data_IF_897744458145
#
_entry.id   IF_897744458145
#
_cell.length_a   1.000
_cell.length_b   1.000
_cell.length_c   1.000
_cell.angle_alpha   90.00
_cell.angle_beta   90.00
_cell.angle_gamma   90.00
#
_symmetry.space_group_name_H-M   'P 1'
#
loop_
_entity.id
_entity.type
_entity.pdbx_description
1 polymer ?
#
# COMPACT_ATOMS: atom_id res chain seq x y z
N UNK A 1 -0.53 -14.26 -19.00
CA UNK A 1 -1.36 -14.31 -18.13
C UNK A 1 -1.37 -15.46 -16.81
N UNK A 2 -0.76 -14.86 -16.00
CA UNK A 2 -0.77 -16.32 -14.48
C UNK A 2 -1.58 -16.38 -13.51
N UNK A 3 -1.49 -17.43 -13.01
CA UNK A 3 -2.75 -17.97 -11.77
C UNK A 3 -2.23 -17.11 -10.95
N UNK A 4 -2.44 -16.16 -9.64
CA UNK A 4 -1.92 -15.74 -8.40
C UNK A 4 -1.56 -16.84 -7.76
N UNK A 5 -0.89 -17.30 -7.56
CA UNK A 5 0.11 -18.64 -6.93
C UNK A 5 1.25 -18.26 -6.00
N UNK A 6 1.56 -18.78 -4.94
CA UNK A 6 2.53 -18.25 -4.53
C UNK A 6 3.93 -18.64 -5.44
N UNK A 7 4.01 -19.66 -6.39
CA UNK A 7 5.02 -20.08 -6.99
C UNK A 7 5.33 -19.15 -8.35
N UNK A 8 4.10 -18.75 -9.08
CA UNK A 8 3.92 -17.81 -9.89
C UNK A 8 4.20 -16.45 -9.84
N UNK A 9 3.94 -16.06 -8.84
CA UNK A 9 4.17 -14.90 -7.90
C UNK A 9 5.81 -14.73 -7.24
N UNK A 10 6.46 -15.34 -7.13
CA UNK A 10 7.90 -15.52 -6.50
C UNK A 10 8.23 -15.76 -7.93
N UNK A 11 8.07 -16.70 -9.08
CA UNK A 11 8.53 -16.00 -10.56
C UNK A 11 8.69 -15.09 -11.04
N UNK A 12 7.82 -14.32 -10.72
CA UNK A 12 7.09 -12.72 -11.73
C UNK A 12 8.46 -12.16 -11.08
N UNK A 13 8.29 -12.01 -9.83
CA UNK A 13 9.22 -10.68 -9.01
C UNK A 13 10.62 -11.29 -9.37
N UNK A 14 11.06 -12.09 -9.10
CA UNK A 14 12.32 -12.50 -9.36
C UNK A 14 13.05 -12.12 -10.79
N UNK A 15 11.91 -12.18 -11.92
CA UNK A 15 11.99 -11.65 -12.99
C UNK A 15 11.69 -9.81 -13.18
N UNK A 16 10.85 -9.30 -12.09
CA UNK A 16 10.86 -7.69 -12.25
C UNK A 16 12.29 -6.93 -11.57
N UNK A 17 12.81 -8.37 -10.09
CA UNK A 17 13.91 -7.45 -9.99
C UNK A 17 15.11 -7.41 -10.33
N UNK A 18 15.21 -7.88 -11.87
CA UNK A 18 16.46 -7.78 -12.25
C UNK A 18 16.43 -6.54 -13.38
N UNK A 19 15.09 -6.11 -13.37
CA UNK A 19 14.84 -4.96 -14.55
C UNK A 19 14.36 -3.83 -13.19
N UNK A 20 14.88 -3.40 -12.37
CA UNK A 20 14.83 -2.68 -11.05
C UNK A 20 15.97 -1.66 -11.83
N UNK A 21 15.73 -0.52 -12.10
CA UNK A 21 16.34 0.47 -12.43
C UNK A 21 16.30 2.24 -11.36
N UNK A 22 17.64 2.58 -10.69
CA UNK A 22 16.74 3.62 -9.74
C UNK A 22 17.39 4.96 -10.40
N UNK A 23 16.46 5.30 -11.08
CA UNK A 23 16.35 6.42 -11.77
C UNK A 23 15.31 7.48 -10.72
N UNK A 24 16.49 8.30 -9.95
CA UNK A 24 15.63 9.36 -9.17
C UNK A 24 15.54 10.40 -9.89
N UNK A 25 14.24 11.26 -9.82
CA UNK A 25 13.51 12.55 -10.18
C UNK A 25 14.41 13.76 -9.37
N UNK A 26 13.72 13.26 -7.95
CA UNK A 26 13.86 14.13 -6.75
C UNK A 26 13.55 13.30 -5.36
N UNK A 27 14.76 13.56 -4.59
CA UNK A 27 14.24 12.51 -3.40
C UNK A 27 13.14 12.84 -3.16
N UNK A 28 12.60 12.17 -2.18
CA UNK A 28 10.85 12.44 -1.28
C UNK A 28 11.29 12.23 0.27
N UNK A 29 12.52 11.76 0.93
CA UNK A 29 12.96 11.36 2.15
C UNK A 29 14.12 11.88 2.00
N UNK A 30 14.69 12.70 3.09
CA UNK A 30 15.77 13.21 3.72
C UNK A 30 16.44 11.86 3.78
N UNK A 31 18.14 11.66 3.07
CA UNK A 31 19.00 10.90 3.59
C UNK A 31 19.02 9.87 2.64
N UNK A 32 17.70 9.40 1.64
CA UNK A 32 17.97 8.53 1.25
C UNK A 32 19.31 8.15 0.06
N UNK A 33 19.89 8.93 -0.07
CA UNK A 33 20.96 8.85 -0.91
C UNK A 33 22.49 8.78 -0.59
N UNK A 34 22.47 8.67 0.89
CA UNK A 34 23.53 8.22 1.97
C UNK A 34 23.41 6.31 2.05
N UNK A 35 21.90 5.99 2.22
CA UNK A 35 21.00 4.87 2.48
C UNK A 35 21.06 3.81 1.06
N UNK A 36 20.62 4.13 -0.08
CA UNK A 36 20.17 3.66 -0.56
C UNK A 36 21.31 2.83 -1.36
N UNK A 37 22.30 2.75 -1.39
CA UNK A 37 23.78 1.78 -1.97
C UNK A 37 23.86 0.84 -0.94
N UNK A 38 23.28 0.99 0.11
CA UNK A 38 23.54 -0.19 0.95
C UNK A 38 22.19 -1.34 1.02
N UNK A 39 20.94 -0.42 1.14
CA UNK A 39 19.92 -0.85 0.85
C UNK A 39 19.95 -1.89 -0.36
N UNK A 40 20.32 -1.77 -1.31
CA UNK A 40 20.39 -1.84 -2.89
C UNK A 40 21.03 -3.36 -2.35
N UNK A 41 22.22 -3.29 -1.54
CA UNK A 41 22.83 -4.29 -1.60
C UNK A 41 22.19 -5.41 -0.54
N UNK A 42 21.60 -5.14 0.18
CA UNK A 42 21.05 -5.81 1.39
C UNK A 42 19.34 -6.72 0.48
N UNK A 43 18.81 -5.76 -0.41
CA UNK A 43 17.87 -6.54 -1.30
C UNK A 43 18.53 -7.38 -1.88
N UNK A 44 19.54 -7.07 -2.86
CA UNK A 44 19.95 -7.74 -3.62
C UNK A 44 20.95 -9.64 -2.76
N UNK A 45 21.27 -9.26 -2.04
CA UNK A 45 21.80 -10.09 -0.90
C UNK A 45 20.67 -11.18 -0.76
N UNK A 46 19.54 -10.71 -0.01
CA UNK A 46 18.49 -11.39 0.48
C UNK A 46 17.43 -11.94 -0.72
N UNK A 47 17.59 -11.21 -1.79
CA UNK A 47 16.92 -12.19 -3.00
C UNK A 47 17.64 -13.53 -3.10
N UNK A 48 19.10 -13.21 -3.01
CA UNK A 48 19.79 -14.16 -3.64
C UNK A 48 19.64 -15.45 -2.93
N UNK A 49 19.76 -14.98 -1.48
CA UNK A 49 19.40 -15.75 -0.26
C UNK A 49 17.67 -16.53 -0.38
N UNK A 50 16.85 -15.94 -1.04
CA UNK A 50 15.61 -16.82 -1.34
C UNK A 50 15.71 -17.44 -2.52
N UNK A 51 16.63 -16.99 -3.85
CA UNK A 51 16.27 -18.00 -4.80
C UNK A 51 17.42 -19.23 -4.56
N UNK A 52 18.29 -19.35 -3.97
CA UNK A 52 18.68 -20.62 -3.50
C UNK A 52 18.28 -21.39 -2.66
N UNK A 53 17.33 -20.76 -1.36
CA UNK A 53 16.82 -21.68 -0.33
C UNK A 53 15.28 -22.44 -1.37
N UNK A 54 14.90 -22.03 -2.36
CA UNK A 54 13.91 -22.37 -3.21
C UNK A 54 14.26 -23.53 -4.06
N UNK A 55 15.55 -23.09 -4.69
CA UNK A 55 16.55 -23.68 -5.52
C UNK A 55 16.84 -25.08 -4.87
N UNK A 56 17.48 -25.08 -3.85
CA UNK A 56 17.55 -26.45 -2.81
C UNK A 56 16.68 -27.14 -2.26
N UNK A 57 15.12 -26.99 -2.56
CA UNK A 57 13.56 -27.15 -2.46
C UNK A 57 14.08 -27.22 -0.46
N UNK A 58 14.47 -26.13 -0.04
CA UNK A 58 15.08 -25.91 1.46
C UNK A 58 14.17 -24.59 1.96
N UNK A 59 12.89 -24.55 1.16
CA UNK A 59 12.30 -23.63 1.44
C UNK A 59 10.51 -23.72 1.09
N UNK A 60 9.69 -23.95 1.24
CA UNK A 60 8.29 -24.05 0.59
C UNK A 60 7.86 -22.73 -0.21
N UNK A 61 7.19 -22.88 -1.12
CA UNK A 61 7.07 -21.78 -1.90
C UNK A 61 5.59 -20.83 -0.98
N UNK A 62 5.11 -20.65 -0.27
CA UNK A 62 4.77 -20.23 0.81
C UNK A 62 5.25 -19.34 1.80
N UNK A 63 7.04 -20.30 1.93
CA UNK A 63 7.52 -19.48 3.05
C UNK A 63 8.50 -18.35 1.89
N UNK A 64 8.37 -18.65 1.35
CA UNK A 64 9.22 -17.77 -0.20
C UNK A 64 8.68 -17.12 -0.47
N UNK A 65 7.38 -16.80 -0.34
CA UNK A 65 5.84 -15.84 -0.85
C UNK A 65 6.40 -14.76 0.28
N UNK A 66 6.14 -14.69 1.76
CA UNK A 66 6.50 -14.15 2.84
C UNK A 66 7.94 -13.21 2.40
N UNK A 67 9.21 -14.08 2.50
CA UNK A 67 9.90 -13.82 2.30
C UNK A 67 10.18 -12.39 1.13
N UNK A 68 9.67 -13.11 -0.08
CA UNK A 68 9.61 -12.35 -1.38
C UNK A 68 8.70 -10.95 -1.08
N UNK A 69 7.40 -11.20 -0.47
CA UNK A 69 6.87 -9.47 0.20
C UNK A 69 7.84 -8.97 1.32
N UNK A 70 8.36 -9.49 2.21
CA UNK A 70 9.58 -8.63 2.82
C UNK A 70 10.31 -7.96 1.45
N UNK A 71 10.66 -8.06 0.91
CA UNK A 71 11.88 -7.63 0.23
C UNK A 71 11.05 -6.51 -0.99
N UNK A 72 9.86 -7.17 -1.76
CA UNK A 72 9.19 -6.24 -2.42
C UNK A 72 8.53 -5.04 -1.43
N UNK A 73 7.95 -4.79 -0.51
CA UNK A 73 8.17 -3.55 0.64
C UNK A 73 8.89 -3.15 0.86
N UNK A 74 10.40 -3.60 0.96
CA UNK A 74 11.62 -2.76 0.87
C UNK A 74 11.76 -1.87 -0.17
N UNK A 75 12.00 -2.75 -1.60
CA UNK A 75 12.05 -2.26 -2.90
C UNK A 75 10.82 -0.92 -2.74
N UNK A 76 9.50 -0.88 -2.52
CA UNK A 76 8.52 0.18 -2.85
C UNK A 76 9.05 1.22 -1.68
N UNK A 77 9.68 0.97 -0.76
CA UNK A 77 9.96 2.15 0.15
C UNK A 77 10.85 2.66 -0.53
N UNK A 78 12.08 2.06 -0.96
CA UNK A 78 13.14 2.78 -1.44
C UNK A 78 12.77 3.25 -2.84
N UNK A 79 12.16 3.06 -3.88
CA UNK A 79 12.08 3.98 -4.56
C UNK A 79 10.88 4.25 -4.63
N UNK A 80 9.65 4.83 -3.97
CA UNK A 80 8.98 6.19 -3.39
C UNK A 80 10.15 6.63 -3.18
N UNK A 81 11.29 6.76 -1.57
CA UNK A 81 12.15 7.41 -0.93
C UNK A 81 12.67 8.60 -2.15
N UNK A 82 13.79 7.47 -2.95
CA UNK A 82 14.49 7.90 -3.77
C UNK A 82 13.49 9.14 -4.93
N UNK A 83 12.50 9.26 -5.36
CA UNK A 83 12.06 9.98 -5.81
C UNK A 83 11.93 9.35 -7.64
N UNK A 84 11.29 8.08 -7.47
CA UNK A 84 11.27 7.00 -8.19
C UNK A 84 10.00 7.62 -9.09
N UNK A 85 9.62 8.27 -10.39
CA UNK A 85 8.34 8.11 -11.03
C UNK A 85 7.36 7.78 -10.39
N UNK A 86 5.91 8.10 -10.38
CA UNK A 86 4.99 7.37 -9.79
C UNK A 86 4.34 5.97 -9.73
N UNK A 87 4.63 5.93 -11.34
CA UNK A 87 4.03 4.56 -12.14
C UNK A 87 5.24 3.40 -11.87
N UNK A 88 6.41 3.72 -11.49
CA UNK A 88 7.36 2.95 -11.03
C UNK A 88 7.43 2.08 -9.84
N UNK A 89 7.28 2.61 -8.48
CA UNK A 89 7.14 2.58 -7.11
C UNK A 89 5.36 1.84 -6.89
N UNK A 90 4.70 2.68 -7.41
CA UNK A 90 3.44 1.93 -7.25
C UNK A 90 2.84 0.80 -8.25
N UNK A 91 3.78 0.39 -9.10
CA UNK A 91 3.46 -0.61 -9.86
C UNK A 91 4.30 -2.05 -8.62
N UNK A 92 5.43 -1.75 -7.74
CA UNK A 92 5.92 -2.13 -6.55
C UNK A 92 4.84 -2.35 -5.60
N UNK A 93 3.63 -1.29 -5.64
CA UNK A 93 3.14 -1.71 -4.30
C UNK A 93 1.66 -2.71 -4.85
N UNK A 94 1.71 -2.21 -6.12
CA UNK A 94 0.71 -3.24 -6.40
C UNK A 94 1.08 -5.09 -6.22
N UNK A 95 2.85 -4.99 -6.55
CA UNK A 95 3.42 -6.64 -6.17
C UNK A 95 2.94 -7.09 -4.52
N UNK A 96 3.45 -5.79 -3.88
CA UNK A 96 3.52 -6.09 -2.11
C UNK A 96 1.37 -6.33 -1.83
N UNK A 97 0.74 -5.98 -2.46
CA UNK A 97 -0.74 -6.42 -2.39
C UNK A 97 -1.10 -7.81 -2.74
N UNK A 98 -0.67 -8.16 -3.85
CA UNK A 98 -0.39 -9.54 -4.20
C UNK A 98 -0.09 -10.42 -3.22
N UNK A 99 1.48 -9.98 -2.77
CA UNK A 99 2.18 -10.69 -1.80
C UNK A 99 1.55 -10.85 -0.14
N UNK A 100 0.60 -9.68 0.05
CA UNK A 100 -0.34 -9.75 1.42
C UNK A 100 -1.20 -10.28 1.11
N UNK A 101 -1.93 -10.64 -0.09
CA UNK A 101 -2.73 -11.64 0.00
C UNK A 101 -2.72 -13.04 -0.32
N UNK A 102 -1.75 -13.30 -0.73
CA UNK A 102 -1.25 -14.99 -0.44
C UNK A 102 -1.03 -15.23 0.70
N UNK A 103 -0.61 -14.33 1.56
CA UNK A 103 -0.51 -14.99 3.31
C UNK A 103 -1.53 -14.21 3.54
N UNK A 104 -2.92 -14.47 3.21
CA UNK A 104 -4.23 -13.97 3.94
C UNK A 104 -3.74 -12.51 4.66
N UNK A 105 -2.97 -11.53 4.86
CA UNK A 105 -3.25 -10.03 5.08
C UNK A 105 -4.54 -9.37 4.33
N UNK A 106 -5.28 -9.88 4.37
CA UNK A 106 -6.67 -8.51 3.19
C UNK A 106 -6.13 -7.49 3.69
N UNK A 107 -6.19 -6.51 4.79
CA UNK A 107 -6.41 -5.14 4.81
C UNK A 107 -5.00 -4.24 4.15
N UNK A 108 -4.07 -5.19 4.41
CA UNK A 108 -2.80 -4.82 3.76
C UNK A 108 -2.85 -4.74 2.35
N UNK A 109 -3.22 -6.22 1.80
CA UNK A 109 -3.31 -6.39 0.03
C UNK A 109 -4.36 -5.00 -0.25
N UNK A 110 -5.46 -4.65 0.24
CA UNK A 110 -6.20 -3.87 -0.61
C UNK A 110 -5.78 -2.33 -0.05
N UNK A 111 -4.72 -1.94 0.93
CA UNK A 111 -4.32 -0.90 0.96
C UNK A 111 -2.85 -0.99 0.12
N UNK A 112 -2.04 -1.35 0.00
CA UNK A 112 -1.12 -1.53 -1.09
C UNK A 112 -1.89 -1.59 -2.40
N UNK A 113 -2.98 -2.42 -2.75
CA UNK A 113 -3.45 -2.35 -3.98
C UNK A 113 -4.11 -1.22 -4.52
N UNK A 114 -4.71 -0.33 -3.21
CA UNK A 114 -5.16 1.42 -3.39
C UNK A 114 -4.04 2.38 -4.18
N UNK A 115 -2.70 2.03 -3.03
CA UNK A 115 -1.83 2.98 -3.37
C UNK A 115 -1.12 2.13 -5.15
N UNK A 116 -1.02 1.22 -5.24
CA UNK A 116 -0.91 0.29 -7.22
C UNK A 116 -2.40 1.11 -7.65
N UNK A 117 -3.13 1.00 -7.24
CA UNK A 117 -4.28 1.34 -8.45
C UNK A 117 -4.81 0.23 -8.95
N UNK A 118 -4.78 -1.02 -8.18
CA UNK A 118 -5.45 -2.24 -8.55
C UNK A 118 -6.85 -2.58 -8.34
N UNK A 119 -8.01 -1.42 -8.30
CA UNK A 119 -8.74 -1.13 -8.25
C UNK A 119 -9.97 -2.51 -8.57
N UNK A 120 -9.36 -3.33 -9.80
CA UNK A 120 -10.22 -4.74 -10.18
C UNK A 120 -9.73 -5.85 -9.08
N UNK A 121 -8.75 -5.93 -8.79
CA UNK A 121 -8.31 -6.75 -8.04
C UNK A 121 -8.78 -6.34 -6.22
N UNK A 122 -8.42 -4.99 -5.90
CA UNK A 122 -9.15 -4.87 -4.74
C UNK A 122 -10.78 -5.17 -4.58
N UNK A 123 -11.77 -5.23 -5.91
CA UNK A 123 -13.08 -5.72 -5.56
C UNK A 123 -13.06 -7.06 -5.92
N UNK A 124 -12.08 -7.92 -5.87
CA UNK A 124 -11.79 -9.31 -5.90
C UNK A 124 -11.75 -9.58 -4.70
N UNK A 125 -11.48 -8.60 -3.95
CA UNK A 125 -10.90 -9.80 -2.70
C UNK A 125 -12.47 -10.01 -1.69
N UNK A 126 -12.18 -11.32 -0.52
CA UNK A 126 -13.18 -11.57 0.27
C UNK A 126 -14.30 -10.54 0.55
N UNK A 127 -15.80 -10.01 1.05
CA UNK A 127 -16.28 -9.07 1.58
C UNK A 127 -16.55 -9.53 2.86
N UNK A 128 -15.23 -10.18 3.30
CA UNK A 128 -15.46 -10.74 4.68
C UNK A 128 -15.57 -9.96 5.52
N UNK A 129 -16.21 -9.21 6.75
CA UNK A 129 -15.89 -8.36 7.89
C UNK A 129 -14.35 -8.52 8.25
N UNK A 130 -13.47 -7.42 8.78
CA UNK A 130 -12.06 -7.85 9.47
C UNK A 130 -12.05 -7.18 10.42
N UNK A 131 -11.92 -8.33 11.23
CA UNK A 131 -11.97 -8.35 12.91
C UNK A 131 -10.72 -7.33 13.16
N UNK A 132 -10.47 -6.13 12.87
CA UNK A 132 -9.48 -5.16 13.74
C UNK A 132 -10.15 -4.64 14.52
N UNK A 133 -9.11 -3.69 15.22
CA UNK A 133 -9.93 -3.25 16.56
C UNK A 133 -9.65 -1.51 16.01
N UNK A 134 -8.58 -1.04 15.01
CA UNK A 134 -8.41 0.11 14.54
C UNK A 134 -9.76 0.72 13.66
N UNK A 135 -9.98 1.93 13.91
CA UNK A 135 -10.76 3.17 13.69
C UNK A 135 -10.32 2.98 11.74
N UNK A 136 -9.10 3.50 11.77
CA UNK A 136 -8.41 3.39 10.39
C UNK A 136 -8.59 2.03 9.30
N UNK A 137 -8.30 1.00 9.63
CA UNK A 137 -8.54 -0.40 9.08
C UNK A 137 -9.95 -0.79 9.11
N UNK A 138 -10.97 -0.27 9.90
CA UNK A 138 -12.18 -0.52 10.05
C UNK A 138 -13.01 0.37 8.70
N UNK A 139 -12.78 1.75 8.68
CA UNK A 139 -12.88 2.55 7.97
C UNK A 139 -12.62 2.51 6.50
N UNK A 140 -11.31 2.12 6.09
CA UNK A 140 -10.81 1.95 5.12
C UNK A 140 -11.37 0.48 4.37
N UNK A 141 -11.45 -0.52 5.40
CA UNK A 141 -12.36 -1.70 5.02
C UNK A 141 -13.53 -1.24 4.16
N UNK A 142 -14.14 -0.73 5.17
CA UNK A 142 -15.50 0.01 4.73
C UNK A 142 -15.78 0.58 3.53
N UNK A 143 -14.88 1.45 3.06
CA UNK A 143 -14.87 2.70 1.94
C UNK A 143 -14.52 1.52 0.92
N UNK A 144 -13.86 0.65 0.85
CA UNK A 144 -13.38 -0.40 -0.72
C UNK A 144 -14.25 -1.56 -0.77
N UNK A 145 -15.03 -2.51 0.48
CA UNK A 145 -16.07 -2.82 -0.07
C UNK A 145 -18.05 -2.60 0.22
N UNK A 146 -18.09 -0.99 0.04
CA UNK A 146 -19.20 -0.65 0.47
C UNK A 146 -20.22 -1.28 1.11
N UNK A 147 -19.60 -2.07 2.09
CA UNK A 147 -20.73 -2.83 3.50
C UNK A 147 -20.97 -2.46 4.37
N UNK A 148 -21.48 -1.28 3.96
CA UNK A 148 -21.74 -0.03 5.22
C UNK A 148 -22.60 -1.07 6.79
N UNK A 149 -22.88 -1.83 6.68
CA UNK A 149 -23.23 -3.32 7.40
C UNK A 149 -22.06 -3.40 8.34
N UNK A 150 -20.43 -2.72 8.65
CA UNK A 150 -20.22 -3.00 9.45
C UNK A 150 -20.18 -2.70 10.73
N UNK A 151 -21.27 -3.22 11.73
CA UNK A 151 -22.01 -2.65 12.77
C UNK A 151 -21.26 -2.28 13.80
N UNK A 152 -19.92 -1.58 14.33
CA UNK A 152 -19.27 -1.31 14.80
C UNK A 152 -18.73 0.30 14.71
N UNK A 153 -18.52 0.91 13.37
CA UNK A 153 -18.08 1.91 14.30
C UNK A 153 -18.89 2.79 14.98
N UNK A 154 -18.18 3.38 15.67
CA UNK A 154 -18.50 4.26 16.34
C UNK A 154 -19.30 5.46 16.21
N UNK A 155 -20.41 6.02 16.18
CA UNK A 155 -20.66 7.85 15.42
C UNK A 155 -19.73 8.82 15.79
N UNK A 156 -19.17 8.71 16.73
CA UNK A 156 -18.34 9.54 17.27
C UNK A 156 -17.38 9.31 18.20
N UNK A 157 -16.12 9.43 18.22
CA UNK A 157 -14.64 9.37 19.67
C UNK A 157 -14.83 10.51 20.22
N UNK A 158 -13.97 10.47 20.90
CA UNK A 158 -13.18 11.67 22.15
C UNK A 158 -11.68 12.54 21.33
N UNK A 159 -11.20 11.09 20.30
CA UNK A 159 -9.93 11.12 19.83
C UNK A 159 -10.47 12.33 18.25
N UNK A 160 -9.29 13.59 18.29
CA UNK A 160 -9.70 13.95 16.86
C UNK A 160 -9.21 12.93 15.74
N UNK A 161 -8.13 12.41 15.88
CA UNK A 161 -8.27 11.65 14.45
C UNK A 161 -8.63 10.37 14.34
N UNK A 162 -9.30 9.88 14.95
CA UNK A 162 -10.52 8.66 15.16
C UNK A 162 -11.73 9.51 14.41
N UNK A 163 -11.78 10.30 15.08
CA UNK A 163 -13.52 11.06 14.29
C UNK A 163 -13.00 11.63 12.58
N UNK A 164 -11.58 12.35 12.33
CA UNK A 164 -10.99 12.44 11.37
C UNK A 164 -11.32 11.50 10.48
N UNK A 165 -10.93 10.06 10.93
CA UNK A 165 -11.15 8.79 10.07
C UNK A 165 -13.02 8.15 9.89
N UNK A 166 -13.81 8.54 10.75
CA UNK A 166 -15.21 8.37 10.76
C UNK A 166 -15.88 9.82 9.71
N UNK A 167 -15.28 10.50 9.96
CA UNK A 167 -15.84 12.35 8.68
C UNK A 167 -15.35 11.49 7.19
N UNK A 168 -14.41 10.55 7.48
CA UNK A 168 -13.79 9.87 5.76
C UNK A 168 -15.02 8.92 5.44
N UNK A 169 -14.71 8.22 6.09
CA UNK A 169 -16.30 7.07 6.15
C UNK A 169 -17.66 7.58 6.01
N UNK A 170 -17.81 8.50 6.09
CA UNK A 170 -18.67 9.64 5.50
C UNK A 170 -19.19 10.28 4.09
N UNK A 171 -17.60 11.45 4.09
CA UNK A 171 -17.86 12.47 3.11
C UNK A 171 -17.38 11.80 1.84
N UNK A 172 -16.20 10.55 1.69
CA UNK A 172 -15.65 10.00 0.44
C UNK A 172 -17.03 9.34 -0.38
N UNK A 173 -17.83 8.58 0.09
CA UNK A 173 -19.36 7.76 -0.83
C UNK A 173 -19.69 8.80 -1.21
N UNK A 174 -20.07 10.17 -0.71
CA UNK A 174 -20.95 11.54 -1.19
C UNK A 174 -20.24 12.11 -1.79
N UNK A 175 -18.73 11.94 -1.98
CA UNK A 175 -18.02 13.50 -2.81
C UNK A 175 -17.84 14.32 -2.03
N UNK A 176 -18.34 14.68 -0.84
CA UNK A 176 -18.05 15.87 0.05
C UNK A 176 -16.16 16.11 0.18
N UNK A 177 -15.96 17.20 -0.81
CA UNK A 177 -14.75 17.06 -0.77
C UNK A 177 -14.14 18.16 0.10
N UNK A 178 -14.63 18.91 0.37
CA UNK A 178 -14.85 20.09 1.52
C UNK A 178 -14.38 18.89 3.28
N UNK A 179 -14.77 18.04 3.29
CA UNK A 179 -14.95 17.40 4.43
C UNK A 179 -13.76 16.50 4.53
N UNK A 180 -13.50 15.84 3.37
CA UNK A 180 -12.98 14.67 3.24
C UNK A 180 -11.47 15.74 3.30
N UNK A 181 -11.08 16.93 2.57
CA UNK A 181 -9.83 17.06 2.73
C UNK A 181 -9.50 17.36 4.58
N UNK A 182 -10.57 18.23 4.85
CA UNK A 182 -10.17 18.69 6.17
C UNK A 182 -9.78 17.43 7.10
N UNK A 183 -10.72 16.40 6.75
CA UNK A 183 -10.22 14.78 7.45
C UNK A 183 -9.06 14.42 7.12
N UNK A 184 -8.50 14.47 5.95
CA UNK A 184 -7.50 14.03 5.23
C UNK A 184 -6.24 14.99 6.34
N UNK A 185 -6.82 15.96 6.14
CA UNK A 185 -5.30 17.46 6.85
C UNK A 185 -5.28 17.17 8.57
N UNK A 186 -6.35 16.77 9.33
CA UNK A 186 -6.21 16.75 10.44
C UNK A 186 -5.26 15.18 10.84
N UNK A 187 -5.75 14.08 9.99
CA UNK A 187 -5.21 12.59 10.36
C UNK A 187 -3.54 12.96 9.98
N UNK A 188 -3.42 13.58 8.72
CA UNK A 188 -1.68 14.21 8.24
C UNK A 188 -0.79 14.84 9.81
N UNK A 189 -2.10 16.28 10.05
CA UNK A 189 -1.44 16.70 11.14
C UNK A 189 -1.23 15.81 12.56
N UNK A 190 -1.59 15.06 12.61
CA UNK A 190 -1.54 14.09 13.99
C UNK A 190 -0.70 13.12 13.48
N UNK A 191 -0.41 12.60 12.43
CA UNK A 191 0.99 11.56 11.88
C UNK A 191 2.32 12.57 12.43
N UNK A 192 1.88 13.67 11.28
CA UNK A 192 3.58 14.24 11.39
C UNK A 192 3.91 14.78 12.46
N UNK A 193 2.96 15.52 13.16
CA UNK A 193 2.77 15.44 15.10
C UNK A 193 3.94 14.14 15.83
N UNK A 194 3.01 12.91 15.47
CA UNK A 194 3.54 12.10 16.90
C UNK A 194 4.95 11.48 16.22
N UNK A 195 5.40 11.83 14.96
CA UNK A 195 6.53 11.00 14.36
C UNK A 195 7.80 12.26 14.95
N UNK A 196 7.07 13.36 15.20
CA UNK A 196 8.57 14.51 15.47
C UNK A 196 9.48 15.16 14.25
N UNK A 197 8.36 15.21 13.18
CA UNK A 197 9.23 15.64 12.07
C UNK A 197 10.42 14.47 10.99
N UNK A 198 10.53 13.18 11.84
CA UNK A 198 11.15 12.00 10.90
C UNK A 198 10.29 11.40 10.26
N UNK A 199 8.88 11.77 9.99
CA UNK A 199 8.13 11.25 9.04
C UNK A 199 9.31 11.53 7.52
N UNK A 200 9.42 12.90 7.26
CA UNK A 200 10.53 13.19 6.40
C UNK A 200 11.34 12.41 5.99
N UNK A 201 12.14 11.90 7.20
CA UNK A 201 13.59 11.02 6.62
C UNK A 201 13.48 9.47 6.14
N UNK A 202 14.47 9.04 5.49
CA UNK A 202 14.49 8.05 5.29
C UNK A 202 14.92 7.14 6.08
N UNK A 203 14.70 5.97 6.65
CA UNK A 203 14.83 4.83 7.84
C UNK A 203 15.21 3.16 7.11
N UNK A 204 16.56 3.58 7.18
CA UNK A 204 17.18 2.15 6.58
C UNK A 204 16.40 1.24 7.02
N UNK A 205 15.60 0.04 6.28
CA UNK A 205 14.85 -1.28 6.96
C UNK A 205 13.49 -1.28 7.51
N UNK A 206 13.55 -0.23 7.94
CA UNK A 206 12.65 0.44 8.51
C UNK A 206 11.21 0.85 7.41
N UNK A 207 10.75 0.13 6.61
CA UNK A 207 10.08 0.10 6.01
C UNK A 207 8.49 0.07 5.89
N UNK A 208 7.57 0.81 5.16
CA UNK A 208 7.48 1.43 4.17
C UNK A 208 7.94 2.96 4.94
N UNK A 209 8.55 3.56 4.07
CA UNK A 209 9.06 5.23 4.51
C UNK A 209 7.41 6.59 4.34
N UNK A 210 6.05 5.72 4.56
CA UNK A 210 5.10 6.65 4.35
C UNK A 210 3.73 5.91 5.05
N UNK A 211 2.96 6.72 5.69
CA UNK A 211 2.05 6.19 6.97
C UNK A 211 0.62 5.37 5.50
N UNK A 212 0.90 4.06 5.43
CA UNK A 212 0.21 3.28 4.00
C UNK A 212 -1.26 3.54 4.63
N UNK A 213 -2.13 3.33 5.95
CA UNK A 213 -2.96 3.68 5.98
C UNK A 213 -3.83 5.05 5.44
N UNK A 214 -2.74 5.78 6.03
CA UNK A 214 -3.68 7.07 5.86
C UNK A 214 -3.04 7.31 3.90
N UNK A 215 -1.80 6.63 3.15
CA UNK A 215 -1.83 7.15 1.77
C UNK A 215 -2.77 5.98 1.07
N UNK A 216 -3.03 5.36 1.99
CA UNK A 216 -4.31 4.30 0.80
C UNK A 216 -5.53 5.01 0.83
N UNK A 217 -6.30 5.36 2.11
CA UNK A 217 -7.42 6.17 2.21
C UNK A 217 -7.23 7.71 1.15
N UNK A 218 -6.22 8.32 1.12
CA UNK A 218 -6.18 9.44 0.11
C UNK A 218 -6.29 8.70 -1.51
N UNK A 219 -5.08 7.65 -1.38
CA UNK A 219 -5.80 7.00 -2.83
C UNK A 219 -6.87 6.61 -3.16
N UNK A 220 -8.01 6.20 -2.14
CA UNK A 220 -9.20 6.07 -2.42
C UNK A 220 -10.23 7.03 -2.22
N UNK A 221 -10.15 7.91 -2.19
CA UNK A 221 -10.45 9.32 -1.92
C UNK A 221 -10.37 10.07 -3.09
N UNK A 222 -9.32 10.03 -3.99
CA UNK A 222 -8.86 10.45 -5.60
C UNK A 222 -9.47 9.55 -6.39
N UNK A 223 -9.54 8.26 -6.08
CA UNK A 223 -10.46 7.11 -7.35
C UNK A 223 -11.98 7.73 -7.33
N UNK A 224 -12.14 8.15 -6.00
CA UNK A 224 -13.50 8.83 -5.81
C UNK A 224 -13.82 9.91 -6.43
N UNK A 225 -12.72 10.53 -7.12
CA UNK A 225 -12.90 11.95 -7.64
C UNK A 225 -12.28 13.45 -6.92
N UNK A 226 -11.94 12.86 -5.25
CA UNK A 226 -11.17 13.87 -4.90
C UNK A 226 -9.79 14.79 -5.65
N UNK A 227 -10.42 15.97 -5.20
CA UNK A 227 -9.25 16.99 -5.51
C UNK A 227 -8.13 17.71 -4.52
N UNK A 228 -7.42 17.74 -4.07
CA UNK A 228 -6.90 18.54 -3.34
C UNK A 228 -6.71 20.06 -3.72
N UNK A 229 -7.32 21.34 -2.55
CA UNK A 229 -7.49 22.24 -2.99
C UNK A 229 -6.26 23.39 -2.12
N UNK A 230 -6.84 23.28 -0.86
CA UNK A 230 -6.27 24.06 0.26
C UNK A 230 -5.27 22.80 1.45
N UNK A 231 -4.59 21.65 0.99
CA UNK A 231 -3.61 21.02 1.72
C UNK A 231 -2.40 21.84 1.12
N UNK A 232 -1.71 21.94 2.95
CA UNK A 232 -0.28 22.91 2.56
C UNK A 232 0.70 21.50 1.93
N UNK A 233 1.56 22.40 1.42
CA UNK A 233 2.92 21.33 0.84
C UNK A 233 3.60 20.05 1.81
N UNK A 234 3.66 20.90 2.97
CA UNK A 234 4.25 19.40 3.97
C UNK A 234 3.03 18.25 3.82
N UNK A 235 1.33 18.95 4.16
CA UNK A 235 0.59 17.49 4.30
C UNK A 235 0.57 17.12 2.74
N UNK A 236 0.75 17.82 1.79
CA UNK A 236 0.85 17.03 0.45
C UNK A 236 1.57 16.37 0.34
N UNK A 237 3.20 16.41 1.13
CA UNK A 237 4.28 15.50 1.19
C UNK A 237 4.43 14.66 1.59
N UNK A 238 3.30 14.84 3.22
CA UNK A 238 3.06 13.45 3.63
C UNK A 238 2.07 12.21 2.74
N UNK A 239 1.38 13.01 2.25
CA UNK A 239 0.20 12.12 1.67
C UNK A 239 0.20 11.86 0.57
N UNK A 240 1.12 12.16 -0.03
CA UNK A 240 2.09 12.53 -1.95
C UNK A 240 1.96 10.76 -2.33
N UNK A 241 2.14 9.33 -1.68
CA UNK A 241 2.10 8.26 -2.15
C UNK A 241 0.51 7.72 -2.70
N UNK A 242 -0.86 8.65 -1.52
CA UNK A 242 -1.92 7.99 -2.19
C UNK A 242 -2.34 9.22 -3.16
N UNK A 243 -2.21 10.50 -3.25
CA UNK A 243 -2.20 11.63 -3.96
C UNK A 243 -1.58 11.77 -5.61
N UNK A 244 -0.93 10.83 -5.66
CA UNK A 244 -0.16 10.27 -7.04
C UNK A 244 -0.98 10.12 -7.69
N UNK A 245 -1.70 11.10 -8.98
CA UNK A 245 -2.09 11.16 -9.84
C UNK A 245 -1.95 9.77 -11.24
N UNK A 246 -0.29 9.45 -11.25
CA UNK A 246 -0.15 8.43 -12.22
C UNK A 246 -0.19 7.42 -12.03
N UNK A 247 -0.95 6.31 -12.05
CA UNK A 247 -0.96 5.12 -12.03
C UNK A 247 -0.53 4.58 -13.11
N UNK A 248 0.33 2.96 -12.42
CA UNK A 248 0.65 1.79 -13.39
C UNK A 248 -0.66 1.49 -14.14
N UNK A 249 0.00 0.77 -15.41
CA UNK A 249 -0.75 -0.34 -16.03
C UNK A 249 -1.70 -1.46 -14.94
N UNK A 250 -2.69 -1.78 -14.89
CA UNK A 250 -2.95 -2.87 -13.93
C UNK A 250 -2.68 -4.51 -14.03
N UNK A 251 -2.22 -4.24 -12.99
CA UNK A 251 -1.72 -6.38 -13.17
C UNK A 251 -2.70 -7.38 -13.24
N UNK A 252 -3.65 -6.86 -12.28
CA UNK A 252 -4.78 -7.77 -12.40
C UNK A 252 -6.01 -6.81 -13.46
N UNK A 253 -6.62 -8.13 -14.19
CA UNK A 253 -6.57 -9.12 -14.62
C UNK A 253 -5.65 -9.47 -15.61
N UNK A 254 -4.67 -8.38 -15.74
CA UNK A 254 -3.90 -8.76 -17.30
C UNK A 254 -2.70 -9.64 -17.51
N UNK A 255 -2.23 -9.06 -16.15
CA UNK A 255 -0.49 -10.25 -15.93
C UNK A 255 -1.68 -11.39 -14.65
N UNK A 256 -1.88 -11.20 -13.81
CA UNK A 256 -2.55 -12.20 -13.49
C UNK A 256 -3.91 -12.10 -13.02
N UNK A 257 -4.52 -13.41 -12.46
CA UNK A 257 -6.23 -13.69 -12.14
C UNK A 257 -6.23 -14.36 -11.08
N UNK A 258 -7.19 -14.36 -10.52
CA UNK A 258 -7.70 -15.13 -9.62
C UNK A 258 -8.34 -16.76 -9.87
N UNK A 259 -8.02 -17.71 -9.78
CA UNK A 259 -8.57 -18.89 -9.71
C UNK A 259 -10.45 -19.17 -9.43
N UNK A 260 -10.87 -19.75 -10.31
CA UNK A 260 -12.56 -19.53 -9.73
C UNK A 260 -12.85 -20.09 -8.45
N UNK A 261 -12.07 -20.83 -7.80
CA UNK A 261 -11.93 -21.63 -6.37
C UNK A 261 -11.81 -20.54 -5.69
N UNK A 262 -10.92 -20.17 -5.92
CA UNK A 262 -10.52 -18.44 -5.04
C UNK A 262 -11.66 -17.10 -4.90
N UNK A 263 -12.18 -17.15 -5.48
CA UNK A 263 -13.63 -16.33 -5.88
C UNK A 263 -14.72 -16.98 -5.05
N UNK A 264 -14.93 -16.76 -3.51
CA UNK A 264 -15.14 -16.97 -2.63
C UNK A 264 -15.20 -18.10 -1.73
N UNK A 265 -14.91 -17.82 -0.71
CA UNK A 265 -15.73 -18.64 1.03
C UNK A 265 -15.69 -18.13 1.36
N UNK A 266 -16.80 -16.75 1.34
CA UNK A 266 -17.62 -16.44 2.84
C UNK A 266 -18.48 -17.59 2.80
N UNK A 267 -18.48 -18.13 4.19
CA UNK A 267 -19.48 -18.55 5.07
C UNK A 267 -19.27 -17.77 6.56
#
# INVERSE_FOLDING_TARGET
>A
MGILSHQDFCEFVAQEVEKITLLSVSERRIGVSEYATDVIHYIQRDLNTVKSLISEENLTWEKATKSITELILEITSLLYAVGAEHTVWRHWSSLTAFGMFLQGQMIQAAQYAALGGEWDFIQSLPATPVKSQQISEQVFWMLVKGNFTAANLPESTSNEEDNAWLQLAQSIPVQDDSQTEEALKEIANFWMAEDEDEWMNFHPRSYPDFETPVCAVAALARHYGFTPISITPEQYSFLEAGLAISEPSPMFPNIFYLPESSKVSAV
#
